data_IF_128549076811
#
_entry.id   IF_128549076811
#
_cell.length_a   1.000
_cell.length_b   1.000
_cell.length_c   1.000
_cell.angle_alpha   90.00
_cell.angle_beta   90.00
_cell.angle_gamma   90.00
#
_symmetry.space_group_name_H-M   'P 1'
#
loop_
_entity.id
_entity.type
_entity.pdbx_description
1 polymer ?
#
# COMPACT_ATOMS: atom_id res chain seq x y z
N UNK A 1 -9.66 -2.74 7.61
CA UNK A 1 -8.12 -2.75 6.69
C UNK A 1 -7.61 -2.58 8.10
N UNK A 2 -6.16 -3.52 8.15
CA UNK A 2 -5.09 -3.66 9.09
C UNK A 2 -3.71 -3.24 8.98
N UNK A 3 -4.04 -2.03 8.55
CA UNK A 3 -2.38 -1.51 7.56
C UNK A 3 -1.54 -1.44 8.62
N UNK A 4 -2.09 -0.88 10.20
CA UNK A 4 -1.39 -0.77 11.06
C UNK A 4 -1.04 -2.21 12.30
N UNK A 5 -2.11 -2.66 11.83
CA UNK A 5 -1.46 -4.24 12.70
C UNK A 5 -0.59 -5.28 12.01
N UNK A 6 -0.40 -5.13 10.38
CA UNK A 6 0.02 -5.57 9.76
C UNK A 6 2.18 -4.94 9.70
N UNK A 7 2.15 -3.97 10.11
CA UNK A 7 3.10 -3.70 10.34
C UNK A 7 4.03 -3.99 11.77
N UNK A 8 3.14 -3.85 12.66
CA UNK A 8 3.32 -4.93 14.19
C UNK A 8 3.73 -6.13 13.53
N UNK A 9 2.63 -7.03 12.84
CA UNK A 9 3.04 -8.04 12.52
C UNK A 9 4.34 -9.04 11.78
N UNK A 10 4.68 -7.38 11.18
CA UNK A 10 6.02 -7.64 10.19
C UNK A 10 7.35 -7.63 11.61
N UNK A 11 6.80 -6.54 12.11
CA UNK A 11 8.05 -6.77 12.62
C UNK A 11 8.29 -7.63 13.76
N UNK A 12 7.37 -8.27 14.50
CA UNK A 12 7.52 -9.35 15.20
C UNK A 12 8.24 -10.52 14.77
N UNK A 13 8.01 -10.93 13.31
CA UNK A 13 8.36 -11.87 12.33
C UNK A 13 9.58 -11.55 12.42
N UNK A 14 9.87 -10.55 11.84
CA UNK A 14 11.54 -10.26 12.43
C UNK A 14 12.12 -10.24 12.99
N UNK A 15 11.64 -9.48 14.24
CA UNK A 15 12.59 -9.92 15.85
C UNK A 15 12.64 -11.42 15.86
N UNK A 16 11.55 -12.22 15.50
CA UNK A 16 11.82 -13.74 16.13
C UNK A 16 13.12 -14.22 15.06
N UNK A 17 12.73 -13.86 13.31
CA UNK A 17 14.22 -14.10 12.80
C UNK A 17 15.47 -14.09 12.95
N UNK A 18 15.54 -12.79 13.76
CA UNK A 18 17.12 -12.41 14.11
C UNK A 18 17.20 -13.07 15.34
N UNK A 19 16.33 -13.19 16.14
CA UNK A 19 16.21 -14.42 17.66
C UNK A 19 17.02 -15.57 17.08
N UNK A 20 16.07 -16.31 16.18
CA UNK A 20 16.24 -17.74 16.02
C UNK A 20 17.86 -17.87 15.07
N UNK A 21 18.45 -16.82 14.63
CA UNK A 21 19.69 -16.48 14.15
C UNK A 21 19.34 -16.99 12.60
N UNK A 22 18.29 -16.63 12.13
CA UNK A 22 17.73 -17.47 10.52
C UNK A 22 18.13 -15.34 10.04
N UNK A 23 18.13 -14.31 10.33
CA UNK A 23 18.63 -13.71 10.17
C UNK A 23 19.49 -12.51 11.02
N UNK A 24 20.32 -11.85 10.14
CA UNK A 24 21.19 -11.11 10.83
C UNK A 24 20.91 -9.54 10.53
N UNK A 25 21.10 -9.05 12.06
CA UNK A 25 20.60 -7.84 12.50
C UNK A 25 20.58 -6.93 11.18
N UNK A 26 22.17 -7.11 10.86
CA UNK A 26 22.70 -5.74 9.44
C UNK A 26 22.07 -6.27 8.38
N UNK A 27 21.27 -7.60 8.38
CA UNK A 27 20.36 -7.39 6.99
C UNK A 27 19.15 -7.04 6.42
N UNK A 28 18.87 -6.01 8.03
CA UNK A 28 17.32 -5.64 7.52
C UNK A 28 17.40 -4.65 6.87
N UNK A 29 16.46 -4.34 6.26
CA UNK A 29 16.00 -3.47 5.19
C UNK A 29 14.81 -3.04 4.33
N UNK A 30 14.50 -2.25 3.71
CA UNK A 30 13.18 -2.48 2.98
C UNK A 30 12.64 -3.53 2.76
N UNK A 31 13.44 -4.34 1.87
CA UNK A 31 13.00 -5.19 0.67
C UNK A 31 12.78 -6.49 1.93
N UNK A 32 13.80 -6.52 3.16
CA UNK A 32 13.49 -7.39 4.27
C UNK A 32 12.02 -7.47 4.69
N UNK A 33 11.80 -6.00 5.31
CA UNK A 33 10.74 -5.62 5.91
C UNK A 33 9.35 -5.88 4.94
N UNK A 34 9.39 -5.38 3.67
CA UNK A 34 8.32 -6.34 3.07
C UNK A 34 8.20 -7.27 2.31
N UNK A 35 9.19 -8.18 2.76
CA UNK A 35 9.30 -9.74 2.61
C UNK A 35 8.37 -10.48 3.85
N UNK A 36 8.04 -9.27 4.80
CA UNK A 36 7.49 -10.03 5.84
C UNK A 36 5.76 -9.37 6.36
N UNK A 37 5.55 -8.04 5.45
CA UNK A 37 4.44 -7.66 5.28
C UNK A 37 3.24 -9.05 4.72
N UNK A 38 1.77 -8.79 4.98
CA UNK A 38 0.85 -9.51 4.76
C UNK A 38 0.77 -9.72 2.96
N UNK A 39 1.63 -8.56 2.23
CA UNK A 39 1.51 -8.63 1.38
C UNK A 39 2.48 -7.66 0.43
N UNK A 40 3.11 -7.86 -0.08
CA UNK A 40 4.33 -7.33 -0.75
C UNK A 40 4.31 -6.38 -1.45
N UNK A 41 3.14 -6.01 -2.26
CA UNK A 41 2.54 -5.40 -3.53
C UNK A 41 2.74 -4.09 -3.29
N UNK A 42 2.81 -3.25 -4.17
CA UNK A 42 3.35 -1.90 -3.89
C UNK A 42 2.43 -1.11 -5.15
N UNK A 43 1.23 -1.26 -5.12
CA UNK A 43 0.08 -0.61 -6.09
C UNK A 43 0.79 0.61 -6.77
N UNK A 44 0.89 0.96 -7.54
CA UNK A 44 0.88 2.71 -8.65
C UNK A 44 -0.25 3.46 -8.12
N UNK A 45 -1.57 2.36 -8.26
CA UNK A 45 -3.00 3.32 -8.23
C UNK A 45 -3.73 3.06 -7.18
N UNK A 46 -4.54 3.51 -6.64
CA UNK A 46 -5.27 2.90 -5.64
C UNK A 46 -6.86 4.15 -5.82
N UNK A 47 -7.76 2.94 -6.48
CA UNK A 47 -8.82 3.47 -6.37
C UNK A 47 -9.53 3.60 -5.37
N UNK A 48 -10.11 4.69 -4.07
CA UNK A 48 -11.43 4.44 -3.02
C UNK A 48 -12.79 5.25 -3.80
N UNK A 49 -13.72 4.28 -3.94
CA UNK A 49 -15.24 4.68 -3.97
C UNK A 49 -15.77 5.11 -2.73
N UNK A 50 -16.68 5.43 -2.61
CA UNK A 50 -17.65 6.25 -1.63
C UNK A 50 -17.39 7.45 -0.97
N UNK A 51 -16.78 8.62 -1.82
CA UNK A 51 -16.55 9.66 -0.97
C UNK A 51 -15.61 10.25 0.32
N UNK A 52 -15.55 9.00 0.47
CA UNK A 52 -14.18 8.92 1.94
C UNK A 52 -12.70 9.77 1.02
N UNK A 53 -11.95 10.56 1.16
CA UNK A 53 -10.66 10.83 0.50
C UNK A 53 -9.33 10.70 1.35
N UNK A 54 -9.68 9.46 2.42
CA UNK A 54 -8.65 9.39 3.45
C UNK A 54 -7.99 7.65 2.95
N UNK A 55 -6.90 7.46 3.29
CA UNK A 55 -6.44 5.73 3.48
C UNK A 55 -6.78 4.96 4.52
N UNK A 56 -7.48 5.69 5.79
CA UNK A 56 -8.20 4.73 6.52
C UNK A 56 -7.17 3.32 6.76
N UNK A 57 -6.10 3.40 6.81
CA UNK A 57 -5.12 2.38 7.39
C UNK A 57 -4.79 1.15 6.47
N UNK A 58 -4.79 1.48 5.15
CA UNK A 58 -5.45 0.86 4.12
C UNK A 58 -3.55 0.93 3.40
N UNK A 59 -2.95 -0.96 3.21
CA UNK A 59 -1.83 -0.48 2.90
C UNK A 59 -0.38 0.27 3.25
N UNK A 60 -0.38 0.64 4.61
CA UNK A 60 0.38 2.14 4.93
C UNK A 60 1.85 1.91 4.73
N UNK A 61 2.48 1.01 4.24
CA UNK A 61 3.87 0.75 3.50
C UNK A 61 4.35 0.49 2.20
N UNK A 62 2.72 0.04 2.01
CA UNK A 62 2.83 -0.68 0.26
C UNK A 62 2.35 0.62 -0.68
N UNK A 63 1.85 1.20 0.27
CA UNK A 63 1.25 2.68 -0.79
C UNK A 63 1.98 4.02 -0.44
N UNK A 64 3.20 4.01 0.13
CA UNK A 64 3.65 5.09 0.25
C UNK A 64 4.02 6.00 -0.99
N UNK A 65 3.99 5.71 -2.08
CA UNK A 65 4.49 6.09 -3.42
C UNK A 65 2.96 5.78 -4.46
N UNK A 66 2.27 5.33 -3.67
CA UNK A 66 0.90 5.34 -4.78
C UNK A 66 0.00 6.43 -5.25
N UNK A 67 -0.17 6.42 -6.18
CA UNK A 67 -1.05 7.71 -6.64
C UNK A 67 -3.06 7.07 -6.29
N UNK A 68 -3.36 7.74 -5.33
CA UNK A 68 -4.69 7.89 -4.92
C UNK A 68 -5.73 8.51 -5.66
N UNK A 69 -6.68 8.00 -6.34
CA UNK A 69 -7.87 8.31 -7.23
C UNK A 69 -9.26 8.26 -5.99
N UNK A 70 -9.80 9.55 -5.70
CA UNK A 70 -10.99 9.17 -4.64
C UNK A 70 -12.35 9.66 -5.56
N UNK A 71 -13.46 8.65 -5.24
CA UNK A 71 -14.41 8.79 -6.37
C UNK A 71 -15.53 8.43 -5.60
N UNK A 72 -16.89 9.74 -5.53
CA UNK A 72 -18.01 10.18 -4.87
C UNK A 72 -18.71 8.47 -5.28
N UNK A 73 -18.87 8.18 -5.98
CA UNK A 73 -19.94 6.90 -6.49
C UNK A 73 -19.45 5.50 -5.55
N UNK A 74 -20.69 4.77 -5.04
CA UNK A 74 -19.78 3.98 -4.20
C UNK A 74 -19.75 3.05 -5.26
N UNK A 75 -19.51 1.88 -4.42
CA UNK A 75 -18.41 0.31 -5.61
C UNK A 75 -19.84 -0.44 -6.15
N UNK A 76 -21.32 -0.28 -5.99
CA UNK A 76 -21.65 -1.03 -7.05
C UNK A 76 -22.21 0.01 -8.00
N UNK A 77 -22.28 1.27 -7.81
CA UNK A 77 -22.01 2.15 -8.57
C UNK A 77 -20.90 2.71 -9.69
N UNK A 78 -20.18 1.63 -9.33
CA UNK A 78 -18.77 1.93 -10.45
C UNK A 78 -18.58 1.57 -11.44
N UNK A 79 -18.54 1.83 -13.08
CA UNK A 79 -18.29 1.26 -14.25
C UNK A 79 -17.08 1.34 -14.57
N UNK A 80 -17.02 0.62 -15.61
CA UNK A 80 -15.79 0.79 -16.84
C UNK A 80 -15.52 2.17 -17.06
N UNK A 81 -16.56 3.05 -16.92
CA UNK A 81 -16.35 4.50 -17.74
C UNK A 81 -15.57 5.12 -16.25
N UNK A 82 -15.62 4.93 -15.08
CA UNK A 82 -15.39 5.03 -14.13
C UNK A 82 -13.67 4.62 -14.16
N UNK A 83 -13.53 3.62 -14.50
CA UNK A 83 -12.21 2.81 -14.09
C UNK A 83 -11.60 2.80 -15.52
N UNK A 84 -11.78 3.72 -16.47
CA UNK A 84 -10.69 4.16 -17.62
C UNK A 84 -10.62 5.76 -17.48
N UNK A 85 -11.48 6.41 -16.86
CA UNK A 85 -11.19 8.15 -16.41
C UNK A 85 -9.90 7.67 -15.23
N UNK A 86 -10.25 6.97 -14.50
CA UNK A 86 -9.08 6.80 -13.41
C UNK A 86 -7.88 6.61 -14.08
N UNK A 87 -7.86 5.95 -15.03
CA UNK A 87 -6.12 5.10 -15.71
C UNK A 87 -6.15 6.86 -16.32
N UNK A 88 -6.90 7.53 -17.02
CA UNK A 88 -6.42 8.77 -17.80
C UNK A 88 -5.69 9.33 -17.13
N UNK A 89 -6.48 9.90 -15.79
CA UNK A 89 -6.54 10.73 -14.46
C UNK A 89 -4.88 10.71 -14.26
N UNK A 90 -4.81 9.01 -13.76
CA UNK A 90 -3.28 8.41 -13.68
C UNK A 90 -2.16 8.83 -14.71
N UNK A 91 -2.61 8.32 -15.51
CA UNK A 91 -1.61 8.43 -16.61
C UNK A 91 -0.90 10.05 -16.96
N UNK A 92 -1.83 11.15 -16.48
CA UNK A 92 -1.67 12.47 -16.46
C UNK A 92 -1.11 12.84 -15.38
N UNK A 93 -1.06 12.46 -14.45
CA UNK A 93 -0.08 12.82 -13.19
C UNK A 93 1.27 12.50 -13.61
N UNK A 94 2.19 14.15 -12.56
CA UNK A 94 3.70 14.06 -12.79
C UNK A 94 3.42 12.52 -11.36
N UNK A 95 4.47 11.72 -11.45
CA UNK A 95 4.86 10.57 -10.30
C UNK A 95 6.16 10.72 -10.38
N UNK A 96 5.84 11.39 -8.42
CA UNK A 96 6.64 11.87 -7.45
C UNK A 96 7.22 10.53 -6.54
N UNK A 97 8.35 9.87 -6.47
CA UNK A 97 8.81 9.08 -5.63
C UNK A 97 9.47 9.63 -4.50
N UNK A 98 8.98 10.24 -3.00
CA UNK A 98 9.74 10.56 -2.59
C UNK A 98 11.13 12.02 -2.30
N UNK A 99 10.37 12.80 -3.13
CA UNK A 99 11.34 14.01 -3.32
C UNK A 99 10.89 15.53 -2.34
#
# INVERSE_FOLDING_TARGET
>A
YGGRQEVVDATIKIAEQVKSGELNISKINEETFSNNLWSSSEPDLIIRTGGETRTSNFLNFQAAYSEWIFLEKSWPEFEKEDFISAINEYTSREIRKGI
#
